data_IF_791666777411
#
_entry.id   IF_791666777411
#
_cell.length_a   1.000
_cell.length_b   1.000
_cell.length_c   1.000
_cell.angle_alpha   90.00
_cell.angle_beta   90.00
_cell.angle_gamma   90.00
#
_symmetry.space_group_name_H-M   'P 1'
#
loop_
_entity.id
_entity.type
_entity.pdbx_description
1 polymer ?
#
# COMPACT_ATOMS: atom_id res chain seq x y z
N UNK A 1 22.04 -13.95 41.14
CA UNK A 1 20.89 -14.39 40.81
C UNK A 1 20.20 -14.62 39.11
N UNK A 2 20.49 -15.55 38.79
CA UNK A 2 20.38 -15.36 37.01
C UNK A 2 19.11 -14.38 36.57
N UNK A 3 20.15 -13.42 35.33
CA UNK A 3 19.58 -14.29 34.32
C UNK A 3 21.17 -13.72 33.38
N UNK A 4 21.85 -13.94 32.94
CA UNK A 4 23.44 -13.81 32.26
C UNK A 4 23.09 -14.68 30.89
N UNK A 5 22.27 -15.32 30.61
CA UNK A 5 21.90 -16.15 29.39
C UNK A 5 21.46 -15.57 28.20
N UNK A 6 21.55 -14.33 28.00
CA UNK A 6 21.19 -14.30 26.60
C UNK A 6 22.83 -13.32 25.47
N UNK A 7 23.34 -12.92 26.49
CA UNK A 7 24.69 -11.99 25.94
C UNK A 7 25.73 -13.01 25.33
N UNK A 8 26.05 -14.08 26.28
CA UNK A 8 27.04 -15.44 26.38
C UNK A 8 26.58 -16.19 24.85
N UNK A 9 25.35 -16.61 24.50
CA UNK A 9 25.26 -16.88 23.23
C UNK A 9 25.64 -16.32 22.19
N UNK A 10 25.63 -14.51 22.13
CA UNK A 10 26.07 -13.72 20.93
C UNK A 10 27.75 -13.87 20.54
N UNK A 11 28.29 -14.15 21.94
CA UNK A 11 29.97 -14.06 21.69
C UNK A 11 30.76 -15.28 21.20
N UNK A 12 30.12 -16.17 21.94
CA UNK A 12 30.55 -17.52 21.17
C UNK A 12 30.01 -18.00 19.92
N UNK A 13 29.34 -17.23 19.02
CA UNK A 13 29.04 -17.32 17.53
C UNK A 13 29.50 -16.50 16.56
N UNK A 14 30.58 -15.58 17.30
CA UNK A 14 31.11 -14.23 16.58
C UNK A 14 32.87 -14.64 16.48
N UNK A 15 33.08 -15.40 17.12
CA UNK A 15 35.01 -15.55 17.56
C UNK A 15 35.54 -16.65 16.56
N UNK A 16 35.08 -17.51 16.06
CA UNK A 16 35.67 -17.94 14.53
C UNK A 16 34.82 -18.89 14.13
N UNK A 17 34.04 -18.15 12.70
CA UNK A 17 33.18 -19.20 11.49
C UNK A 17 33.39 -17.79 10.49
N UNK A 18 33.54 -17.84 9.73
CA UNK A 18 33.60 -16.84 8.11
C UNK A 18 32.81 -15.93 8.32
N UNK A 19 33.66 -14.96 7.74
CA UNK A 19 33.03 -13.64 7.02
C UNK A 19 32.42 -13.65 5.77
N UNK A 20 32.58 -14.61 4.93
CA UNK A 20 31.49 -14.94 4.54
C UNK A 20 29.51 -14.87 4.47
N UNK A 21 29.30 -15.59 5.98
CA UNK A 21 28.12 -15.02 6.50
C UNK A 21 27.94 -14.01 6.40
N UNK A 22 28.22 -12.90 7.29
CA UNK A 22 28.32 -11.49 7.46
C UNK A 22 27.91 -10.75 6.27
N UNK A 23 28.50 -10.86 5.35
CA UNK A 23 29.11 -10.47 4.43
C UNK A 23 28.13 -10.82 3.10
N UNK A 24 27.22 -12.21 3.41
CA UNK A 24 26.20 -12.73 2.82
C UNK A 24 24.95 -11.74 3.13
N UNK A 25 24.78 -11.36 4.82
CA UNK A 25 23.41 -10.67 5.22
C UNK A 25 23.58 -8.95 5.41
N UNK A 26 24.75 -8.96 4.77
CA UNK A 26 25.11 -7.37 4.52
C UNK A 26 25.02 -7.36 2.62
N UNK A 27 24.80 -8.12 2.52
CA UNK A 27 24.52 -8.10 0.72
C UNK A 27 22.99 -8.24 0.29
N UNK A 28 22.38 -9.06 1.56
CA UNK A 28 21.03 -9.16 1.51
C UNK A 28 20.49 -8.46 2.07
N UNK A 29 20.94 -7.44 2.91
CA UNK A 29 20.34 -5.75 2.81
C UNK A 29 20.86 -5.05 2.25
N UNK A 30 21.87 -4.96 1.11
CA UNK A 30 22.14 -4.07 0.27
C UNK A 30 21.52 -4.87 -1.03
N UNK A 31 21.05 -5.98 -1.27
CA UNK A 31 20.58 -6.06 -2.51
C UNK A 31 18.86 -6.14 -1.99
N UNK A 32 18.14 -5.34 -1.50
CA UNK A 32 16.92 -4.82 -1.32
C UNK A 32 16.46 -3.69 -2.57
N UNK A 33 17.11 -2.96 -2.82
CA UNK A 33 16.45 -2.08 -4.17
C UNK A 33 16.77 -2.37 -5.59
N UNK A 34 17.14 -3.54 -6.18
CA UNK A 34 17.23 -3.56 -7.25
C UNK A 34 16.50 -4.69 -7.75
N UNK A 35 15.38 -5.76 -7.59
CA UNK A 35 14.69 -5.85 -7.86
C UNK A 35 14.06 -6.44 -7.02
N UNK A 36 12.47 -5.83 -6.87
CA UNK A 36 10.98 -5.96 -6.47
C UNK A 36 10.59 -6.87 -7.41
N UNK A 37 10.52 -8.20 -7.61
CA UNK A 37 10.24 -9.54 -7.81
C UNK A 37 8.43 -9.29 -8.58
N UNK A 38 8.42 -8.78 -9.88
CA UNK A 38 7.03 -8.17 -10.45
C UNK A 38 7.47 -9.66 -10.90
N UNK A 39 7.42 -10.85 -10.58
CA UNK A 39 7.21 -11.87 -11.52
C UNK A 39 5.55 -11.71 -11.86
N UNK A 40 5.43 -11.22 -13.10
CA UNK A 40 4.20 -11.67 -14.39
C UNK A 40 3.75 -12.79 -14.60
N UNK A 41 4.32 -13.80 -14.23
CA UNK A 41 3.73 -15.31 -14.38
C UNK A 41 3.22 -15.36 -13.23
N UNK A 42 3.12 -15.10 -12.25
CA UNK A 42 2.63 -15.12 -10.92
C UNK A 42 0.53 -15.27 -10.77
N UNK A 43 -0.04 -16.08 -10.49
CA UNK A 43 -1.43 -15.58 -10.34
C UNK A 43 -1.42 -14.33 -9.35
N UNK A 44 -2.73 -13.64 -9.09
CA UNK A 44 -3.36 -12.56 -8.30
C UNK A 44 -3.02 -12.63 -7.18
N UNK A 45 -3.68 -13.88 -6.18
CA UNK A 45 -3.48 -14.64 -5.14
C UNK A 45 -1.59 -14.32 -4.41
N UNK A 46 -0.50 -15.27 -5.48
CA UNK A 46 0.56 -15.01 -5.47
C UNK A 46 0.95 -13.71 -5.42
N UNK A 47 1.06 -12.74 -6.50
CA UNK A 47 1.43 -11.81 -6.37
C UNK A 47 1.13 -10.50 -5.22
N UNK A 48 -0.16 -10.62 -4.46
CA UNK A 48 -0.38 -10.22 -3.21
C UNK A 48 0.28 -10.24 -1.70
N UNK A 49 0.53 -11.88 -1.19
CA UNK A 49 1.05 -12.37 -0.59
C UNK A 49 2.28 -12.12 -0.71
N UNK A 50 3.05 -12.24 -2.25
CA UNK A 50 4.29 -11.49 -2.14
C UNK A 50 4.97 -10.28 -2.17
N UNK A 51 3.16 -9.14 -2.33
CA UNK A 51 3.66 -7.43 -1.77
C UNK A 51 3.33 -7.37 -0.02
N UNK A 52 2.64 -8.18 0.68
CA UNK A 52 2.32 -8.31 1.88
C UNK A 52 3.69 -8.58 2.74
N UNK A 53 4.75 -9.34 1.90
CA UNK A 53 6.05 -9.55 2.80
C UNK A 53 6.90 -8.43 2.54
N UNK A 54 6.76 -7.83 1.50
CA UNK A 54 8.15 -6.45 0.69
C UNK A 54 7.20 -5.16 1.36
N UNK A 55 5.93 -4.83 1.39
CA UNK A 55 5.80 -3.79 1.49
C UNK A 55 5.91 -3.20 2.67
N UNK A 56 6.19 -3.93 3.59
CA UNK A 56 6.64 -3.90 5.33
C UNK A 56 8.22 -3.22 5.01
N UNK A 57 8.83 -4.42 4.62
CA UNK A 57 10.83 -3.67 4.43
C UNK A 57 10.74 -2.39 3.64
N UNK A 58 10.14 -2.46 1.94
CA UNK A 58 10.00 -0.78 1.72
C UNK A 58 10.40 -0.03 2.51
N UNK A 59 9.11 0.03 3.79
CA UNK A 59 8.54 1.80 4.08
C UNK A 59 9.61 1.50 5.48
N UNK A 60 10.05 0.59 5.95
CA UNK A 60 10.30 0.16 7.28
C UNK A 60 11.50 1.46 7.78
N UNK A 61 12.49 1.82 6.60
CA UNK A 61 13.74 3.13 7.26
C UNK A 61 13.43 4.62 6.55
N UNK A 62 12.04 4.85 5.76
CA UNK A 62 12.16 6.11 5.62
C UNK A 62 11.08 6.70 6.27
N UNK A 63 11.79 7.90 6.70
CA UNK A 63 10.39 8.61 7.79
C UNK A 63 9.27 9.75 7.09
N UNK A 64 9.73 10.05 5.52
CA UNK A 64 9.11 10.61 4.77
C UNK A 64 8.10 9.90 4.02
N UNK A 65 6.32 10.52 4.71
CA UNK A 65 5.42 10.12 4.05
C UNK A 65 5.33 10.21 2.41
N UNK A 66 5.89 11.16 2.18
CA UNK A 66 5.61 11.21 0.14
C UNK A 66 6.21 10.38 -0.07
N UNK A 67 7.46 9.79 0.19
CA UNK A 67 8.52 9.05 -0.46
C UNK A 67 7.86 7.77 -0.26
N UNK A 68 7.79 7.25 0.68
CA UNK A 68 6.86 6.43 0.81
C UNK A 68 5.62 6.22 0.05
N UNK A 69 4.64 6.72 0.25
CA UNK A 69 3.44 6.78 -0.66
C UNK A 69 3.27 6.41 -2.37
N UNK A 70 4.93 7.55 -2.50
CA UNK A 70 4.97 7.77 -3.86
C UNK A 70 5.64 6.20 -4.38
N UNK A 71 6.73 5.52 -3.80
CA UNK A 71 7.13 4.60 -4.15
C UNK A 71 6.10 3.25 -4.61
N UNK A 72 5.23 3.50 -3.38
CA UNK A 72 3.73 2.48 -3.16
C UNK A 72 3.34 2.26 -3.87
N UNK A 73 2.83 3.67 -4.34
CA UNK A 73 1.98 3.69 -5.64
C UNK A 73 2.82 3.74 -6.93
N UNK A 74 3.88 3.66 -7.71
CA UNK A 74 4.82 3.08 -7.80
C UNK A 74 4.59 1.46 -8.10
N UNK A 75 5.16 0.46 -6.99
CA UNK A 75 5.54 -0.70 -6.93
C UNK A 75 3.74 -1.04 -7.46
N UNK A 76 2.42 -0.59 -6.98
CA UNK A 76 1.19 -1.09 -7.01
C UNK A 76 1.44 -0.74 -8.81
N UNK A 77 1.15 0.10 -9.52
CA UNK A 77 1.05 0.36 -10.78
C UNK A 77 2.01 -0.34 -11.82
N UNK A 78 3.05 -0.45 -11.08
CA UNK A 78 3.99 -1.19 -12.09
C UNK A 78 3.69 -3.13 -12.03
N UNK A 79 2.65 -3.79 -10.93
CA UNK A 79 2.68 -4.63 -10.76
C UNK A 79 1.47 -5.26 -11.40
N UNK A 80 0.01 -4.31 -11.51
CA UNK A 80 -1.09 -4.60 -11.45
C UNK A 80 -1.36 -4.09 -12.81
N UNK A 81 -0.53 -2.88 -13.01
CA UNK A 81 -1.12 -1.77 -14.48
C UNK A 81 -2.10 -1.03 -14.09
N UNK A 82 -2.85 -1.00 -13.24
CA UNK A 82 -4.22 -0.34 -13.38
C UNK A 82 -3.99 1.00 -14.18
N UNK A 83 -5.03 1.77 -13.84
CA UNK A 83 -5.57 2.98 -15.14
C UNK A 83 -5.01 4.10 -14.15
N UNK A 84 -5.39 4.07 -12.71
CA UNK A 84 -5.09 4.97 -11.75
C UNK A 84 -4.78 4.04 -10.40
N UNK A 85 -3.84 3.99 -9.54
CA UNK A 85 -3.80 4.15 -8.32
C UNK A 85 -2.82 5.07 -7.60
N UNK A 86 -3.22 5.45 -6.60
CA UNK A 86 -2.79 6.10 -5.58
C UNK A 86 -3.65 6.36 -4.39
N UNK A 87 -2.92 7.84 -3.91
CA UNK A 87 -3.60 7.86 -2.53
C UNK A 87 -4.26 9.30 -2.31
N UNK A 88 -4.99 9.61 -1.60
CA UNK A 88 -5.84 10.62 -1.04
C UNK A 88 -5.82 10.58 0.67
N UNK A 89 -5.11 11.78 1.12
CA UNK A 89 -4.82 12.01 2.66
C UNK A 89 -6.17 12.67 3.40
N UNK A 90 -6.19 12.56 4.51
CA UNK A 90 -7.43 13.53 5.18
C UNK A 90 -6.77 14.97 5.98
N UNK A 91 -7.29 15.60 4.82
CA UNK A 91 -6.64 17.20 5.66
C UNK A 91 -7.89 17.98 5.75
N UNK A 92 -8.50 18.07 7.38
CA UNK A 92 -9.75 18.71 7.69
C UNK A 92 -10.78 17.87 7.18
N UNK A 93 -11.32 18.38 6.55
CA UNK A 93 -12.88 18.18 6.00
C UNK A 93 -12.67 17.88 4.30
N UNK A 94 -11.38 17.27 4.00
CA UNK A 94 -11.48 17.14 2.45
C UNK A 94 -10.07 15.90 2.61
N UNK A 95 -10.55 15.04 1.76
CA UNK A 95 -9.49 14.18 0.89
C UNK A 95 -8.54 14.77 -0.42
N UNK A 96 -7.31 15.04 0.27
CA UNK A 96 -6.49 16.07 -0.62
C UNK A 96 -5.19 15.05 -1.23
N UNK A 97 -5.16 15.59 -2.73
CA UNK A 97 -4.51 14.06 -3.36
C UNK A 97 -3.35 14.15 -2.99
N UNK A 98 -2.96 12.73 -2.31
CA UNK A 98 -1.47 12.53 -2.30
C UNK A 98 -0.70 11.69 -3.43
N UNK A 99 0.50 10.85 -3.18
CA UNK A 99 1.45 10.43 -4.58
C UNK A 99 0.49 9.30 -5.03
N UNK A 100 0.22 9.52 -6.27
CA UNK A 100 -0.36 8.22 -7.17
C UNK A 100 0.44 7.76 -8.68
N UNK A 101 -0.02 6.97 -9.24
CA UNK A 101 0.36 7.04 -10.52
C UNK A 101 -1.09 6.86 -11.48
N UNK A 102 -0.90 7.47 -12.63
CA UNK A 102 -2.21 7.94 -14.10
C UNK A 102 -2.22 9.18 -14.26
N UNK A 103 -3.23 9.21 -15.04
CA UNK A 103 -3.40 10.44 -15.22
C UNK A 103 -3.98 11.34 -14.45
N UNK A 104 -3.74 12.98 -15.20
CA UNK A 104 -4.18 13.89 -13.77
C UNK A 104 -5.28 13.44 -13.23
N UNK A 105 -5.68 13.82 -11.54
CA UNK A 105 -6.50 13.49 -10.87
C UNK A 105 -7.15 15.07 -10.59
N UNK A 106 -8.28 14.65 -9.30
CA UNK A 106 -8.83 15.58 -8.69
C UNK A 106 -8.48 15.91 -7.46
N UNK A 107 -8.25 17.62 -6.88
CA UNK A 107 -7.38 17.53 -6.41
C UNK A 107 -7.74 17.27 -4.38
N UNK A 108 -8.93 17.73 -4.71
CA UNK A 108 -10.08 17.64 -3.01
C UNK A 108 -11.20 16.93 -3.70
N UNK A 109 -11.64 15.93 -2.32
CA UNK A 109 -12.78 15.38 -2.68
C UNK A 109 -13.48 15.42 -1.09
N UNK A 110 -14.78 16.18 -0.94
CA UNK A 110 -14.97 16.35 0.50
C UNK A 110 -15.92 15.42 1.06
N UNK A 111 -15.58 15.04 2.14
CA UNK A 111 -16.34 13.99 3.06
C UNK A 111 -18.04 13.18 2.62
N UNK A 112 -17.71 11.89 2.68
CA UNK A 112 -19.26 11.42 2.20
C UNK A 112 -19.28 11.85 0.50
N UNK A 113 -18.10 12.44 -0.25
CA UNK A 113 -19.26 12.82 -2.24
C UNK A 113 -17.79 11.65 -2.86
N UNK A 114 -18.27 10.91 -3.80
CA UNK A 114 -17.99 10.17 -4.81
C UNK A 114 -17.52 8.67 -3.74
N UNK A 115 -16.56 7.86 -4.65
CA UNK A 115 -16.85 6.79 -4.36
C UNK A 115 -15.64 7.01 -3.18
N UNK A 116 -14.42 7.70 -3.37
CA UNK A 116 -13.38 7.98 -1.94
C UNK A 116 -14.12 8.47 -0.96
N UNK A 117 -14.96 9.43 -1.37
CA UNK A 117 -14.99 10.17 0.42
C UNK A 117 -16.40 9.17 0.96
N UNK A 118 -17.19 8.56 0.44
CA UNK A 118 -18.26 7.75 0.67
C UNK A 118 -17.26 6.42 1.83
N UNK A 119 -15.89 5.90 1.01
CA UNK A 119 -15.21 4.55 1.65
C UNK A 119 -14.79 5.88 3.06
N UNK A 120 -13.91 6.78 2.96
CA UNK A 120 -13.71 7.84 4.23
C UNK A 120 -14.71 7.68 5.28
N UNK A 121 -16.09 8.02 5.09
CA UNK A 121 -17.14 8.12 5.81
C UNK A 121 -17.80 6.55 6.44
N UNK A 122 -17.82 5.81 5.57
CA UNK A 122 -18.32 4.39 6.06
C UNK A 122 -17.66 3.91 6.92
N UNK A 123 -16.03 4.02 6.97
CA UNK A 123 -14.80 3.60 6.98
C UNK A 123 -14.84 1.61 7.12
N UNK A 124 -15.09 1.83 5.96
CA UNK A 124 -14.75 0.72 4.74
C UNK A 124 -14.24 0.65 3.90
N UNK A 125 -13.78 -0.49 2.91
CA UNK A 125 -13.41 -1.13 1.76
C UNK A 125 -14.81 -0.82 0.97
N UNK A 126 -14.72 0.12 -0.09
CA UNK A 126 -15.82 -0.32 -1.25
C UNK A 126 -15.13 -0.53 -2.73
N UNK A 127 -15.95 -1.76 -3.49
CA UNK A 127 -15.61 -2.01 -4.87
C UNK A 127 -16.92 -1.79 -5.62
N UNK A 128 -17.24 -1.07 -6.38
CA UNK A 128 -17.64 -0.58 -7.51
C UNK A 128 -17.39 -0.96 -8.67
N UNK A 129 -18.18 -2.08 -9.34
CA UNK A 129 -18.06 -2.90 -10.54
C UNK A 129 -18.44 -1.72 -11.77
N UNK A 130 -19.11 -0.50 -11.34
CA UNK A 130 -19.49 0.27 -12.58
C UNK A 130 -19.54 1.68 -11.54
N UNK A 131 -18.83 2.56 -11.96
CA UNK A 131 -18.33 3.68 -11.40
C UNK A 131 -20.07 4.33 -12.05
N UNK A 132 -20.53 4.57 -13.07
CA UNK A 132 -21.77 5.02 -13.57
C UNK A 132 -22.86 4.56 -12.88
N UNK A 133 -23.02 3.90 -12.23
CA UNK A 133 -23.96 2.80 -11.58
C UNK A 133 -24.31 4.03 -9.83
N UNK A 134 -22.87 4.24 -9.42
CA UNK A 134 -22.86 4.64 -8.34
C UNK A 134 -23.47 5.91 -8.18
N UNK A 135 -23.93 5.94 -7.03
CA UNK A 135 -25.03 7.11 -6.58
C UNK A 135 -23.76 8.47 -5.99
N UNK A 136 -24.12 9.52 -6.26
CA UNK A 136 -23.14 10.59 -5.73
C UNK A 136 -21.75 10.22 -6.56
N UNK A 137 -21.36 9.56 -7.61
CA UNK A 137 -20.36 9.48 -8.46
C UNK A 137 -19.92 11.09 -8.77
N UNK A 138 -18.38 11.27 -8.17
CA UNK A 138 -17.64 12.51 -8.97
C UNK A 138 -16.85 11.98 -10.28
N UNK A 139 -17.02 11.95 -11.33
CA UNK A 139 -16.35 11.55 -12.05
C UNK A 139 -15.11 12.52 -12.71
N UNK A 140 -13.67 12.12 -12.10
CA UNK A 140 -12.73 12.70 -12.45
C UNK A 140 -12.05 12.14 -14.14
N UNK A 141 -12.98 11.03 -14.20
CA UNK A 141 -12.34 10.62 -16.01
C UNK A 141 -13.49 10.30 -16.25
N UNK A 142 -13.63 10.30 -17.67
CA UNK A 142 -14.33 9.00 -18.55
C UNK A 142 -14.47 8.14 -18.59
N UNK A 143 -13.17 7.67 -18.36
CA UNK A 143 -12.55 6.18 -18.97
C UNK A 143 -12.22 5.43 -17.74
N UNK A 144 -12.40 6.09 -16.35
CA UNK A 144 -12.92 4.54 -15.59
C UNK A 144 -13.84 4.08 -15.56
N UNK A 145 -14.06 2.93 -15.02
CA UNK A 145 -15.45 2.31 -15.19
C UNK A 145 -15.52 1.27 -13.83
N UNK A 146 -14.42 1.12 -13.69
CA UNK A 146 -14.85 0.54 -12.18
C UNK A 146 -13.24 0.73 -10.74
N UNK A 147 -13.87 0.89 -9.65
CA UNK A 147 -12.77 1.70 -8.78
C UNK A 147 -13.19 0.62 -7.06
N UNK A 148 -11.83 1.02 -6.90
CA UNK A 148 -11.66 -0.15 -5.67
C UNK A 148 -11.11 1.20 -4.75
N UNK A 149 -11.84 1.71 -3.43
CA UNK A 149 -11.11 2.71 -2.32
C UNK A 149 -11.03 1.49 -0.82
N UNK A 150 -9.52 1.59 -0.51
CA UNK A 150 -9.69 1.29 1.09
C UNK A 150 -8.94 1.96 1.54
N UNK A 151 -10.02 2.23 3.00
CA UNK A 151 -9.10 3.57 3.95
C UNK A 151 -8.00 3.10 4.38
N UNK A 152 -7.30 4.10 4.76
CA UNK A 152 -6.20 3.57 5.86
C UNK A 152 -6.38 4.43 7.27
N UNK A 153 -6.08 3.22 8.08
CA UNK A 153 -6.23 3.67 9.09
C UNK A 153 -4.95 3.83 10.26
N UNK A 154 -4.53 4.66 10.80
CA UNK A 154 -3.68 4.85 11.87
C UNK A 154 -3.71 4.04 12.80
N UNK A 155 -2.69 4.25 13.98
CA UNK A 155 -2.71 3.62 15.15
C UNK A 155 -4.18 3.53 16.13
N UNK A 156 -4.26 4.79 16.17
CA UNK A 156 -5.81 4.95 16.80
C UNK A 156 -7.19 4.69 15.90
N UNK A 157 -7.31 3.57 14.99
CA UNK A 157 -7.97 3.51 14.27
C UNK A 157 -9.09 4.70 13.78
N UNK A 158 -8.21 5.65 13.24
CA UNK A 158 -9.00 7.02 12.61
C UNK A 158 -8.07 6.60 11.46
N UNK A 159 -9.24 7.06 10.76
CA UNK A 159 -9.14 6.96 8.54
C UNK A 159 -8.07 8.01 8.38
N UNK A 160 -7.03 8.33 8.08
CA UNK A 160 -5.88 9.34 8.02
C UNK A 160 -6.07 9.54 6.02
N UNK A 161 -6.78 8.42 5.49
CA UNK A 161 -6.52 8.82 4.17
C UNK A 161 -6.83 7.07 3.61
N UNK A 162 -7.37 7.67 2.02
CA UNK A 162 -7.75 6.18 1.47
C UNK A 162 -6.57 5.77 -0.32
N UNK A 163 -6.41 4.38 -0.06
CA UNK A 163 -5.57 3.91 -1.63
C UNK A 163 -6.81 3.57 -2.36
N UNK A 164 -6.68 4.48 -3.47
CA UNK A 164 -8.01 4.50 -4.44
C UNK A 164 -7.01 4.27 -5.92
N UNK A 165 -8.09 3.09 -6.36
CA UNK A 165 -8.09 2.23 -7.86
C UNK A 165 -8.69 2.53 -8.49
N UNK A 166 -9.09 2.94 -9.53
CA UNK A 166 -9.08 2.72 -11.02
C UNK A 166 -9.05 2.20 -11.93
N UNK A 167 -9.91 1.49 -12.74
CA UNK A 167 -10.08 0.71 -13.79
C UNK A 167 -10.50 0.91 -15.47
N UNK A 168 -9.79 1.12 -16.66
CA UNK A 168 -10.72 1.08 -17.10
C UNK A 168 -11.54 -0.50 -18.01
N UNK A 169 -11.61 -1.53 -17.47
CA UNK A 169 -12.48 -2.59 -17.69
C UNK A 169 -12.93 -2.93 -16.53
N UNK A 170 -14.30 -3.16 -17.02
CA UNK A 170 -15.15 -4.25 -15.92
C UNK A 170 -14.47 -5.44 -15.60
N UNK A 171 -14.81 -5.49 -14.10
CA UNK A 171 -14.49 -7.05 -13.38
C UNK A 171 -13.28 -7.23 -13.62
N UNK A 172 -11.95 -6.47 -13.52
CA UNK A 172 -10.46 -6.54 -13.38
C UNK A 172 -10.42 -5.94 -11.80
N UNK A 173 -10.85 -5.53 -11.42
CA UNK A 173 -11.26 -5.56 -9.76
C UNK A 173 -12.08 -6.36 -8.86
N UNK A 174 -11.81 -7.19 -8.20
CA UNK A 174 -12.79 -8.09 -7.31
C UNK A 174 -12.48 -8.01 -5.69
N UNK A 175 -13.21 -9.27 -5.54
CA UNK A 175 -13.24 -9.26 -3.67
C UNK A 175 -11.63 -10.00 -3.32
N UNK A 176 -11.10 -10.48 -3.84
CA UNK A 176 -9.76 -10.66 -4.36
C UNK A 176 -8.66 -9.45 -3.54
N UNK A 177 -8.85 -8.63 -4.60
CA UNK A 177 -8.23 -7.69 -4.13
C UNK A 177 -8.61 -7.09 -2.81
N UNK A 178 -9.97 -6.97 -2.72
CA UNK A 178 -10.36 -5.87 -1.07
C UNK A 178 -9.68 -6.71 -0.21
N UNK A 179 -9.87 -7.86 -0.44
CA UNK A 179 -9.23 -8.50 0.91
C UNK A 179 -7.80 -8.55 1.27
N UNK A 180 -6.74 -8.28 -0.10
CA UNK A 180 -5.39 -7.99 0.53
C UNK A 180 -5.29 -6.64 0.61
N UNK A 181 -5.77 -5.73 -0.39
CA UNK A 181 -5.67 -4.37 0.06
C UNK A 181 -6.19 -3.86 1.05
N UNK A 182 -7.00 -4.34 2.26
CA UNK A 182 -7.35 -3.74 3.37
C UNK A 182 -6.16 -4.22 4.10
N UNK A 183 -5.42 -5.61 4.04
CA UNK A 183 -4.67 -5.84 4.72
C UNK A 183 -3.17 -5.00 4.30
N UNK A 184 -2.97 -5.11 3.15
CA UNK A 184 -1.46 -3.72 2.93
C UNK A 184 -1.92 -2.54 3.50
N UNK A 185 -3.35 -1.73 3.47
CA UNK A 185 -3.75 -0.58 4.12
C UNK A 185 -3.78 -0.72 5.82
N UNK A 186 -3.83 -1.90 6.30
CA UNK A 186 -3.63 -1.53 7.98
C UNK A 186 -1.49 -1.27 7.57
N UNK A 187 -0.96 -2.32 7.52
CA UNK A 187 0.29 -2.02 7.15
C UNK A 187 0.61 -0.65 7.16
N UNK A 188 0.75 0.02 6.11
CA UNK A 188 0.70 1.24 6.19
C UNK A 188 0.34 2.03 6.19
N UNK A 189 -1.02 2.04 7.05
CA UNK A 189 -1.38 3.00 7.87
C UNK A 189 -1.20 3.05 9.33
N UNK A 190 -0.72 2.05 9.86
CA UNK A 190 0.04 2.10 10.95
C UNK A 190 1.66 2.29 10.82
N UNK A 191 1.77 1.88 10.18
CA UNK A 191 3.80 2.18 9.80
C UNK A 191 3.63 3.59 10.18
N UNK A 192 3.22 4.30 8.74
CA UNK A 192 3.58 5.91 8.47
C UNK A 192 2.22 6.71 8.93
N UNK A 193 1.72 6.10 9.76
CA UNK A 193 0.58 7.30 10.35
C UNK A 193 0.37 7.19 11.73
N UNK A 194 1.51 7.11 12.76
CA UNK A 194 1.37 7.74 14.23
C UNK A 194 -0.08 8.56 14.81
#
# INVERSE_FOLDING_TARGET
MLNDGFLFLLDSFLTHKNDFFSVILQKKFFVMSENFIISSSLDKKSIYESLLLQIPALIADEPDIVANLANLSAVFHQTFKWWWVGFYLVKEDFLVLGPFQGPVACTRIAFGKGVCGTAWKEKRSLLVPDVNDFSGHIACSSISVSEIVVPLYNSSSEVVGVLDIDSEKFGLLDEADIYYLEQISTIIGKALFA
#
